data_IF_565712675523
#
_entry.id   IF_565712675523
#
_cell.length_a   1.000
_cell.length_b   1.000
_cell.length_c   1.000
_cell.angle_alpha   90.00
_cell.angle_beta   90.00
_cell.angle_gamma   90.00
#
_symmetry.space_group_name_H-M   'P 1'
#
loop_
_entity.id
_entity.type
_entity.pdbx_description
1 polymer ?
#
# COMPACT_ATOMS: atom_id res chain seq x y z
N UNK A 1 -11.62 12.21 -6.15
CA UNK A 1 -13.08 11.04 -5.38
C UNK A 1 -12.14 10.18 -5.18
N UNK A 2 -11.45 9.59 -4.29
CA UNK A 2 -11.16 8.72 -3.56
C UNK A 2 -12.30 7.44 -3.83
N UNK A 3 -12.28 6.38 -4.36
CA UNK A 3 -13.49 5.39 -4.52
C UNK A 3 -13.90 4.79 -3.41
N UNK A 4 -13.01 4.39 -2.25
CA UNK A 4 -13.26 3.92 -1.10
C UNK A 4 -12.72 4.29 0.49
N UNK A 5 -14.09 4.75 0.97
CA UNK A 5 -13.38 5.02 2.32
C UNK A 5 -13.41 3.84 3.16
N UNK A 6 -12.42 2.89 2.68
CA UNK A 6 -11.55 1.86 3.58
C UNK A 6 -10.34 2.68 4.32
N UNK A 7 -10.69 2.34 5.28
CA UNK A 7 -9.56 2.86 6.29
C UNK A 7 -7.93 2.05 6.08
N UNK A 8 -7.88 1.37 4.93
CA UNK A 8 -6.50 0.26 5.20
C UNK A 8 -7.22 -0.25 3.63
N UNK A 9 -5.69 -0.42 3.02
CA UNK A 9 -5.34 -1.19 1.56
C UNK A 9 -4.45 -2.28 1.78
N UNK A 10 -4.88 -3.67 0.53
CA UNK A 10 -4.64 -4.99 0.89
C UNK A 10 -3.50 -4.56 -0.44
N UNK A 11 -2.29 -4.96 -0.44
CA UNK A 11 -1.70 -4.95 -1.39
C UNK A 11 -1.97 -5.90 -2.54
N UNK A 12 -2.40 -7.28 -1.65
CA UNK A 12 -2.79 -8.64 -2.31
C UNK A 12 -3.93 -8.51 -3.31
N UNK A 13 -4.36 -7.66 -3.12
CA UNK A 13 -6.08 -7.72 -3.55
C UNK A 13 -4.96 -6.35 -4.96
N UNK A 14 -4.98 -5.18 -4.13
CA UNK A 14 -4.05 -4.41 -5.24
C UNK A 14 -3.25 -4.78 -6.49
N UNK A 15 -2.76 -6.17 -5.70
CA UNK A 15 -1.87 -6.39 -7.08
C UNK A 15 -2.71 -7.92 -7.89
N UNK A 16 -3.95 -7.72 -7.35
CA UNK A 16 -4.95 -9.03 -8.44
C UNK A 16 -5.26 -9.02 -9.92
N UNK A 17 -4.80 -9.72 -10.50
CA UNK A 17 -4.27 -9.24 -12.14
C UNK A 17 -3.77 -8.71 -12.51
N UNK A 18 -2.41 -8.45 -11.87
CA UNK A 18 -1.23 -7.86 -12.43
C UNK A 18 0.06 -8.53 -12.49
N UNK A 19 0.51 -8.64 -13.64
CA UNK A 19 1.55 -9.08 -14.57
C UNK A 19 2.56 -8.87 -12.81
N UNK A 20 3.83 -9.37 -13.10
CA UNK A 20 5.05 -9.55 -12.27
C UNK A 20 5.38 -7.89 -12.19
N UNK A 21 5.70 -7.22 -13.27
CA UNK A 21 6.37 -5.81 -13.22
C UNK A 21 5.35 -5.09 -12.78
N UNK A 22 4.32 -4.78 -12.98
CA UNK A 22 3.07 -4.01 -12.31
C UNK A 22 3.13 -4.29 -11.10
N UNK A 23 2.88 -5.62 -10.59
CA UNK A 23 2.93 -6.19 -8.63
C UNK A 23 4.31 -4.99 -8.14
N UNK A 24 5.74 -5.58 -8.58
CA UNK A 24 6.57 -5.20 -8.21
C UNK A 24 6.72 -3.97 -8.37
N UNK A 25 6.31 -3.00 -9.30
CA UNK A 25 6.01 -1.22 -9.21
C UNK A 25 5.29 -0.67 -7.99
N UNK A 26 4.22 -1.45 -7.65
CA UNK A 26 2.88 -1.23 -7.14
C UNK A 26 3.63 -1.35 -5.41
N UNK A 27 4.30 -2.66 -5.63
CA UNK A 27 5.20 -3.15 -3.94
C UNK A 27 6.33 -1.42 -3.88
N UNK A 28 7.06 -1.25 -4.69
CA UNK A 28 7.92 -0.20 -4.75
C UNK A 28 7.35 1.08 -4.26
N UNK A 29 6.18 1.42 -4.83
CA UNK A 29 5.58 2.52 -4.52
C UNK A 29 4.91 2.51 -3.20
N UNK A 30 4.73 1.45 -2.80
CA UNK A 30 4.60 1.24 -0.85
C UNK A 30 5.45 1.69 -0.30
N UNK A 31 7.05 1.14 -0.69
CA UNK A 31 7.73 1.62 -0.11
C UNK A 31 8.41 2.73 0.42
N UNK A 32 7.93 3.41 -1.10
CA UNK A 32 8.20 5.37 -1.41
C UNK A 32 7.29 6.36 -0.81
N UNK A 33 6.04 5.78 -0.67
CA UNK A 33 4.79 6.41 -0.07
C UNK A 33 5.34 6.19 1.45
N UNK A 34 5.61 5.11 2.32
CA UNK A 34 6.16 4.46 3.54
C UNK A 34 7.28 5.65 4.03
N UNK A 35 8.44 5.62 3.15
CA UNK A 35 9.26 6.36 3.46
C UNK A 35 8.97 7.67 3.71
N UNK A 36 8.46 8.42 2.67
CA UNK A 36 7.35 9.58 2.56
C UNK A 36 6.21 10.36 4.04
N UNK A 37 6.38 8.97 4.70
CA UNK A 37 5.16 9.22 5.76
C UNK A 37 3.85 9.34 5.55
N UNK A 38 3.34 8.88 3.89
CA UNK A 38 1.84 9.23 3.40
C UNK A 38 1.38 8.01 4.10
N UNK A 39 1.75 6.48 4.20
CA UNK A 39 0.90 5.35 4.87
C UNK A 39 2.07 4.62 5.42
N UNK A 40 1.15 3.82 6.54
CA UNK A 40 2.29 2.72 7.19
C UNK A 40 1.88 1.78 6.94
N UNK A 41 2.76 1.04 6.90
CA UNK A 41 2.82 -0.64 6.41
C UNK A 41 3.04 -1.86 7.32
N UNK A 42 2.15 -2.88 7.24
CA UNK A 42 1.74 -3.70 8.66
C UNK A 42 2.26 -5.29 7.77
N UNK A 43 2.71 -6.07 8.17
CA UNK A 43 2.71 -7.62 7.43
C UNK A 43 2.98 -8.63 8.75
N UNK A 44 1.82 -9.25 9.08
CA UNK A 44 1.63 -10.23 10.30
C UNK A 44 2.72 -10.86 10.40
N UNK A 45 2.71 -11.47 9.11
CA UNK A 45 3.85 -12.87 9.39
C UNK A 45 4.53 -12.59 7.86
N UNK A 46 6.00 -13.33 7.15
CA UNK A 46 6.67 -13.64 6.48
C UNK A 46 5.78 -14.12 5.12
N UNK A 47 5.87 -13.35 4.18
CA UNK A 47 4.92 -13.49 3.03
C UNK A 47 3.27 -13.21 3.16
N UNK A 48 2.73 -12.92 4.12
CA UNK A 48 1.54 -12.52 4.23
C UNK A 48 0.98 -11.26 3.53
N UNK A 49 0.20 -11.20 3.66
CA UNK A 49 -0.62 -9.13 2.84
C UNK A 49 0.34 -8.42 3.47
N UNK A 50 0.97 -7.21 2.93
CA UNK A 50 1.22 -6.43 3.15
C UNK A 50 -0.20 -5.07 3.75
N UNK A 51 -0.54 -4.60 4.58
CA UNK A 51 -2.22 -3.69 4.76
C UNK A 51 -1.45 -2.29 5.33
N UNK A 52 -1.93 -1.70 4.15
CA UNK A 52 -1.53 0.12 4.09
C UNK A 52 -2.29 0.82 4.89
N UNK A 53 -2.50 1.95 5.62
CA UNK A 53 -2.78 2.80 6.48
C UNK A 53 -2.76 4.18 6.68
N UNK A 54 -3.49 5.42 6.45
CA UNK A 54 -2.89 6.42 6.34
C UNK A 54 -1.60 6.98 7.56
N UNK A 55 -1.00 7.56 7.12
CA UNK A 55 0.29 7.96 8.02
C UNK A 55 0.17 9.42 8.16
N UNK A 56 1.06 9.78 9.23
CA UNK A 56 0.97 10.83 9.45
C UNK A 56 1.11 12.29 8.09
N UNK A 57 1.49 11.69 7.30
CA UNK A 57 1.53 13.05 6.48
C UNK A 57 0.79 13.11 4.99
N UNK A 58 -0.41 11.66 4.62
CA UNK A 58 -1.83 11.17 3.78
C UNK A 58 -2.41 12.61 3.31
N UNK A 59 -2.09 13.76 3.89
CA UNK A 59 -3.03 14.85 3.25
C UNK A 59 -2.21 15.91 2.86
N UNK A 60 -0.87 15.84 2.91
CA UNK A 60 -0.13 16.70 2.71
C UNK A 60 1.11 16.41 1.78
N UNK A 61 1.20 15.02 1.09
CA UNK A 61 1.22 14.78 -0.11
C UNK A 61 0.64 14.70 -1.42
#
# INVERSE_FOLDING_TARGET
MAKTGAESISLLELCRNNNKKQAAAKFYSFLVLKKQQAIELSQSEPYSDIIATPGPRFQIV
#
